data_IF_905355033786
#
_entry.id   IF_905355033786
#
_cell.length_a   1.000
_cell.length_b   1.000
_cell.length_c   1.000
_cell.angle_alpha   90.00
_cell.angle_beta   90.00
_cell.angle_gamma   90.00
#
_symmetry.space_group_name_H-M   'P 1'
#
loop_
_entity.id
_entity.type
_entity.pdbx_description
1 polymer ?
#
# COMPACT_ATOMS: atom_id res chain seq x y z
N UNK A 1 -26.77 1.64 33.35
CA UNK A 1 -27.43 1.76 32.31
C UNK A 1 -25.95 2.05 31.26
N UNK A 2 -25.15 1.47 30.80
CA UNK A 2 -24.42 1.30 29.55
C UNK A 2 -24.74 0.56 28.04
N UNK A 3 -25.04 1.66 27.24
CA UNK A 3 -25.54 1.00 25.91
C UNK A 3 -24.27 0.37 25.12
N UNK A 4 -24.39 -0.93 24.90
CA UNK A 4 -23.26 -1.81 24.43
C UNK A 4 -22.93 -1.21 23.22
N UNK A 5 -21.88 -0.66 22.75
CA UNK A 5 -22.41 -0.17 21.30
C UNK A 5 -21.71 -1.76 20.44
N UNK A 6 -22.87 -1.86 19.38
CA UNK A 6 -22.96 -2.86 19.00
C UNK A 6 -21.27 -2.74 17.75
N UNK A 7 -20.19 -3.55 17.95
CA UNK A 7 -18.90 -3.35 17.25
C UNK A 7 -18.75 -4.25 16.69
N UNK A 8 -18.56 -4.24 15.35
CA UNK A 8 -17.60 -5.69 14.40
C UNK A 8 -16.55 -5.21 13.99
N UNK A 9 -15.22 -5.93 14.18
CA UNK A 9 -13.97 -6.17 13.66
C UNK A 9 -13.41 -6.56 12.52
N UNK A 10 -13.22 -6.47 11.72
CA UNK A 10 -12.60 -7.23 10.69
C UNK A 10 -11.25 -6.89 10.18
N UNK A 11 -10.37 -7.97 10.15
CA UNK A 11 -8.55 -8.18 9.99
C UNK A 11 -8.78 -8.75 8.12
N UNK A 12 -8.32 -7.75 7.66
CA UNK A 12 -8.04 -7.81 6.23
C UNK A 12 -5.75 -8.07 6.16
N UNK A 13 -6.15 -9.45 5.47
CA UNK A 13 -4.69 -9.33 5.12
C UNK A 13 -4.54 -8.56 2.96
N UNK A 14 -3.29 -7.81 2.92
CA UNK A 14 -3.67 -7.47 2.05
C UNK A 14 -2.06 -7.75 0.99
N UNK A 15 -2.73 -8.32 -0.56
CA UNK A 15 -0.90 -8.80 -1.04
C UNK A 15 -0.97 -7.86 -1.69
N UNK A 16 0.28 -7.61 -1.73
CA UNK A 16 0.82 -6.29 -2.57
C UNK A 16 1.66 -6.84 -3.73
N UNK A 17 1.22 -6.17 -4.78
CA UNK A 17 2.31 -6.50 -5.88
C UNK A 17 3.31 -5.66 -6.13
N UNK A 18 4.55 -6.14 -6.99
CA UNK A 18 5.93 -5.32 -7.16
C UNK A 18 5.04 -4.24 -8.58
N UNK A 19 4.71 -2.77 -9.02
CA UNK A 19 4.43 -2.70 -10.41
C UNK A 19 5.17 -3.39 -11.21
N UNK A 20 4.91 -3.18 -12.56
CA UNK A 20 5.56 -3.87 -14.07
C UNK A 20 7.18 -2.94 -13.62
N UNK A 21 8.19 -4.08 -14.05
CA UNK A 21 9.63 -3.46 -14.15
C UNK A 21 10.00 -3.28 -12.70
N UNK A 22 9.38 -4.00 -11.37
CA UNK A 22 9.74 -3.45 -9.87
C UNK A 22 9.49 -5.25 -9.52
N UNK A 23 10.24 -5.72 -8.78
CA UNK A 23 10.22 -7.01 -7.77
C UNK A 23 10.39 -6.65 -6.42
N UNK A 24 9.88 -7.33 -5.80
CA UNK A 24 10.21 -7.16 -3.98
C UNK A 24 11.16 -8.36 -3.75
N UNK A 25 11.99 -7.73 -2.99
CA UNK A 25 12.85 -8.82 -2.18
C UNK A 25 13.16 -8.67 -0.79
N UNK A 26 12.85 -9.78 -0.38
CA UNK A 26 13.11 -9.67 1.75
C UNK A 26 14.42 -9.88 2.16
N UNK A 27 15.00 -8.93 2.38
CA UNK A 27 16.80 -8.94 2.98
C UNK A 27 16.38 -10.21 4.14
N UNK A 28 16.76 -11.14 3.71
CA UNK A 28 16.83 -12.15 5.17
C UNK A 28 18.00 -11.79 5.69
N UNK A 29 18.16 -10.98 6.76
CA UNK A 29 18.92 -11.07 8.09
C UNK A 29 20.71 -11.28 7.68
N UNK A 30 21.22 -10.57 7.13
CA UNK A 30 23.06 -11.08 7.76
C UNK A 30 23.21 -10.47 8.86
N UNK A 31 22.77 -11.83 9.80
CA UNK A 31 23.41 -12.59 11.07
C UNK A 31 23.42 -11.35 12.29
N UNK A 32 22.99 -9.63 12.24
CA UNK A 32 23.80 -8.93 13.21
C UNK A 32 22.47 -7.85 13.44
N UNK A 33 21.58 -8.33 13.15
CA UNK A 33 19.98 -7.08 13.64
C UNK A 33 19.46 -7.89 14.50
N UNK A 34 19.04 -6.98 15.87
CA UNK A 34 18.17 -7.55 16.69
C UNK A 34 16.77 -8.49 16.31
N UNK A 35 16.47 -9.72 16.96
CA UNK A 35 15.49 -10.47 16.88
C UNK A 35 13.79 -9.35 17.13
N UNK A 36 13.39 -9.51 16.02
CA UNK A 36 12.10 -8.26 16.21
C UNK A 36 11.84 -6.78 15.31
N UNK A 37 12.83 -6.82 13.89
CA UNK A 37 12.62 -6.00 13.43
C UNK A 37 11.85 -6.36 12.22
N UNK A 38 10.76 -5.88 12.01
CA UNK A 38 10.00 -6.49 10.44
C UNK A 38 10.88 -6.76 9.29
N UNK A 39 10.86 -8.02 8.69
CA UNK A 39 11.94 -8.17 7.58
C UNK A 39 11.76 -6.88 6.38
N UNK A 40 12.77 -6.09 6.26
CA UNK A 40 12.98 -5.14 5.09
C UNK A 40 12.57 -5.59 4.24
N UNK A 41 11.52 -4.97 3.16
CA UNK A 41 11.66 -5.28 1.62
C UNK A 41 12.05 -4.52 0.85
N UNK A 42 13.25 -5.24 0.59
CA UNK A 42 13.72 -3.99 -0.54
C UNK A 42 12.81 -4.41 -2.36
N UNK A 43 13.12 -3.31 -2.98
CA UNK A 43 12.22 -2.61 -4.22
C UNK A 43 13.32 -2.94 -5.25
N UNK A 44 13.61 -4.15 -5.93
CA UNK A 44 14.58 -4.16 -6.77
C UNK A 44 13.89 -3.45 -8.35
N UNK A 45 14.68 -2.88 -8.89
CA UNK A 45 14.41 -2.74 -10.45
C UNK A 45 14.89 -3.48 -11.56
N UNK A 46 13.91 -4.06 -12.08
CA UNK A 46 14.20 -5.04 -13.07
C UNK A 46 14.09 -4.35 -14.95
N UNK A 47 14.52 -5.37 -15.37
CA UNK A 47 15.38 -4.86 -17.15
C UNK A 47 13.68 -5.19 -17.74
N UNK A 48 12.99 -4.14 -18.32
CA UNK A 48 12.17 -4.61 -19.40
C UNK A 48 12.01 -4.49 -20.58
N UNK A 49 13.52 -4.61 -21.39
CA UNK A 49 13.53 -4.31 -22.64
C UNK A 49 13.27 -5.61 -23.25
N UNK A 50 13.31 -6.70 -22.71
CA UNK A 50 13.20 -8.01 -23.25
C UNK A 50 11.75 -8.26 -23.65
N UNK A 51 10.62 -7.63 -22.87
CA UNK A 51 9.46 -7.38 -22.98
C UNK A 51 8.99 -6.30 -24.05
N UNK A 52 10.06 -5.13 -24.16
CA UNK A 52 9.64 -4.26 -25.25
C UNK A 52 9.49 -5.07 -26.49
N UNK A 53 9.62 -6.15 -27.31
CA UNK A 53 10.28 -6.92 -28.16
C UNK A 53 8.57 -7.32 -28.51
N UNK A 54 8.15 -7.74 -27.23
CA UNK A 54 6.71 -8.72 -27.52
C UNK A 54 5.38 -7.53 -27.13
N UNK A 55 5.73 -6.79 -26.17
CA UNK A 55 4.25 -5.61 -25.70
C UNK A 55 4.49 -4.38 -26.38
N UNK A 56 5.33 -4.01 -27.54
CA UNK A 56 5.53 -2.58 -27.59
C UNK A 56 5.89 -1.67 -26.79
N UNK A 57 4.83 -1.71 -25.97
CA UNK A 57 5.29 -0.01 -25.29
C UNK A 57 6.02 0.01 -23.43
N UNK A 58 6.69 -0.82 -23.63
CA UNK A 58 7.14 -1.32 -22.17
C UNK A 58 8.50 -0.38 -22.28
N UNK A 59 8.71 0.68 -20.77
CA UNK A 59 9.77 1.57 -20.56
C UNK A 59 10.22 0.48 -19.37
N UNK A 60 11.90 0.89 -19.66
CA UNK A 60 12.43 0.09 -18.89
C UNK A 60 13.61 0.99 -18.28
N UNK A 61 13.57 1.39 -16.94
CA UNK A 61 13.98 2.38 -16.14
C UNK A 61 15.04 1.79 -15.92
N UNK A 62 15.89 1.17 -16.37
CA UNK A 62 17.32 1.04 -16.25
C UNK A 62 18.13 1.27 -17.42
N UNK A 63 17.65 0.92 -18.61
CA UNK A 63 18.04 1.21 -19.66
C UNK A 63 17.63 2.62 -20.80
N UNK A 64 17.36 3.93 -20.06
CA UNK A 64 16.59 4.91 -20.23
C UNK A 64 17.40 4.78 -21.67
N UNK A 65 16.48 4.93 -22.96
CA UNK A 65 17.25 5.66 -24.17
C UNK A 65 16.75 7.07 -24.57
N UNK A 66 16.11 7.87 -23.76
CA UNK A 66 15.87 8.74 -24.86
C UNK A 66 15.05 9.58 -23.72
N UNK A 67 15.34 11.25 -23.39
CA UNK A 67 15.39 12.08 -22.43
C UNK A 67 13.22 12.40 -22.55
N UNK A 68 13.05 11.89 -22.97
CA UNK A 68 11.55 12.08 -23.26
C UNK A 68 10.44 11.46 -22.18
N UNK A 69 11.09 10.34 -22.17
CA UNK A 69 9.71 9.91 -20.95
C UNK A 69 9.71 10.58 -19.43
N UNK A 70 8.59 11.26 -19.40
CA UNK A 70 8.42 11.79 -18.35
C UNK A 70 9.12 10.12 -16.98
N UNK A 71 9.48 11.24 -15.98
CA UNK A 71 10.50 10.68 -14.63
C UNK A 71 9.25 10.27 -13.51
N UNK A 72 8.09 10.60 -13.79
CA UNK A 72 7.09 10.15 -12.76
C UNK A 72 6.62 8.61 -12.71
N UNK A 73 6.41 7.33 -13.60
CA UNK A 73 5.91 6.50 -13.04
C UNK A 73 6.67 5.64 -12.91
N UNK A 74 8.16 5.51 -13.16
CA UNK A 74 9.38 4.67 -12.00
C UNK A 74 9.57 5.27 -10.39
N UNK A 75 9.90 6.49 -10.84
CA UNK A 75 9.84 7.33 -9.82
C UNK A 75 8.76 7.56 -8.35
N UNK A 76 7.12 7.58 -9.08
CA UNK A 76 6.15 7.21 -7.98
C UNK A 76 6.36 6.69 -6.81
N UNK A 77 6.32 5.28 -7.08
CA UNK A 77 6.66 4.09 -6.07
C UNK A 77 7.73 4.39 -5.15
N UNK A 78 8.82 4.89 -5.69
CA UNK A 78 10.10 4.64 -4.83
C UNK A 78 9.91 5.98 -4.40
N UNK A 79 9.67 7.41 -4.75
CA UNK A 79 9.16 8.51 -3.95
C UNK A 79 8.51 8.57 -2.91
N UNK A 80 7.14 7.60 -2.90
CA UNK A 80 5.92 8.15 -2.56
C UNK A 80 5.57 7.15 -1.51
N UNK A 81 6.21 5.28 -1.85
CA UNK A 81 6.05 4.17 -0.70
C UNK A 81 7.39 3.72 -0.28
N UNK A 82 8.22 4.13 -0.62
CA UNK A 82 9.68 3.73 -0.45
C UNK A 82 10.41 4.66 0.31
N UNK A 83 11.39 4.48 1.55
CA UNK A 83 12.57 4.99 1.99
C UNK A 83 13.42 4.35 1.51
N UNK A 84 14.51 5.39 1.20
CA UNK A 84 15.61 4.77 -0.08
C UNK A 84 15.07 3.92 -0.82
N UNK A 85 15.21 1.99 -1.07
CA UNK A 85 14.84 1.98 -2.04
C UNK A 85 13.91 -0.13 -1.22
N UNK A 86 13.48 0.58 0.64
CA UNK A 86 12.71 -0.08 1.31
C UNK A 86 11.67 0.49 1.21
N UNK A 87 10.26 -0.74 0.62
CA UNK A 87 9.29 -0.73 1.18
C UNK A 87 8.75 -0.24 2.12
N UNK A 88 8.23 1.39 2.77
CA UNK A 88 8.31 1.86 3.49
C UNK A 88 6.17 1.68 4.63
N UNK A 89 5.99 1.07 5.21
CA UNK A 89 4.88 0.20 5.69
C UNK A 89 3.84 1.87 6.32
N UNK A 90 4.66 2.50 7.03
CA UNK A 90 3.68 3.68 7.43
C UNK A 90 3.29 4.73 6.00
N UNK A 91 4.26 4.83 4.89
CA UNK A 91 4.46 5.80 4.16
C UNK A 91 3.11 5.01 2.92
N UNK A 92 2.86 3.44 2.63
CA UNK A 92 2.22 2.59 2.27
C UNK A 92 0.88 2.90 3.31
N UNK A 93 0.45 2.47 4.38
CA UNK A 93 -0.24 2.84 5.03
C UNK A 93 -1.01 3.68 4.55
N UNK A 94 -0.46 4.87 4.36
CA UNK A 94 -1.10 6.42 4.51
C UNK A 94 -1.49 6.62 3.02
N UNK A 95 -0.79 5.85 1.90
CA UNK A 95 -1.36 6.04 0.68
C UNK A 95 -2.71 5.01 0.62
N UNK A 96 -2.95 3.85 1.26
CA UNK A 96 -3.91 3.18 1.17
C UNK A 96 -5.17 3.97 2.12
N UNK A 97 -4.62 4.71 2.76
CA UNK A 97 -5.69 5.26 3.52
C UNK A 97 -6.50 6.63 2.52
N UNK A 98 -5.22 7.32 2.02
CA UNK A 98 -5.98 8.01 1.37
C UNK A 98 -7.00 7.42 0.00
N UNK A 99 -6.56 6.19 -0.27
CA UNK A 99 -6.84 5.89 -1.37
C UNK A 99 -8.38 5.24 -1.17
N UNK A 100 -8.37 4.64 -0.08
CA UNK A 100 -9.79 4.06 0.26
C UNK A 100 -11.17 5.48 0.89
N UNK A 101 -9.96 6.67 1.40
CA UNK A 101 -10.63 7.34 1.64
C UNK A 101 -11.77 7.93 0.47
N UNK A 102 -10.83 8.30 -0.89
CA UNK A 102 -11.01 8.91 -2.12
C UNK A 102 -11.83 8.08 -2.70
N UNK A 103 -11.87 6.40 -2.88
CA UNK A 103 -12.71 5.65 -3.08
C UNK A 103 -14.43 5.99 -2.28
N UNK A 104 -13.86 5.88 -1.38
CA UNK A 104 -15.08 5.86 -0.26
C UNK A 104 -16.17 6.63 -0.73
N UNK A 105 -16.11 8.08 -1.66
CA UNK A 105 -16.85 9.10 -1.93
C UNK A 105 -17.95 8.78 -2.97
N UNK A 106 -17.70 7.86 -4.05
CA UNK A 106 -17.95 7.16 -5.10
C UNK A 106 -18.46 5.59 -4.42
N UNK A 107 -18.71 5.39 -3.63
CA UNK A 107 -19.75 4.05 -3.01
C UNK A 107 -20.80 4.53 -2.43
N UNK A 108 -21.63 3.93 -2.74
CA UNK A 108 -23.32 4.11 -2.70
C UNK A 108 -23.71 4.18 -0.87
N UNK A 109 -22.87 3.90 0.02
CA UNK A 109 -22.80 3.26 1.57
C UNK A 109 -22.36 4.57 1.63
N UNK A 110 -21.59 5.77 1.41
CA UNK A 110 -21.40 6.76 1.85
C UNK A 110 -22.02 8.02 2.11
N UNK A 111 -23.99 7.40 1.45
CA UNK A 111 -24.84 8.27 1.72
C UNK A 111 -25.04 7.90 3.26
N UNK A 112 -25.05 7.01 4.18
CA UNK A 112 -25.84 6.13 4.84
C UNK A 112 -24.47 6.08 6.11
N UNK A 113 -23.60 5.91 6.03
CA UNK A 113 -22.19 5.16 6.46
C UNK A 113 -20.97 6.36 6.66
N UNK A 114 -20.60 6.89 7.76
CA UNK A 114 -19.34 7.45 7.82
C UNK A 114 -18.21 6.37 8.30
N UNK A 115 -17.46 6.76 7.19
CA UNK A 115 -15.95 6.26 7.14
C UNK A 115 -14.78 7.17 7.82
N UNK A 116 -14.50 6.77 8.89
CA UNK A 116 -13.26 7.31 9.87
C UNK A 116 -12.12 6.91 9.62
N UNK A 117 -10.71 7.64 9.33
CA UNK A 117 -10.01 6.95 9.34
C UNK A 117 -9.28 6.89 10.72
N UNK A 118 -8.61 6.18 10.95
CA UNK A 118 -8.00 6.07 12.77
C UNK A 118 -6.34 5.54 12.74
N UNK A 119 -5.85 6.15 13.81
CA UNK A 119 -4.48 6.74 13.65
C UNK A 119 -3.98 5.43 13.83
N UNK A 120 -3.06 4.67 13.55
CA UNK A 120 -1.82 3.51 13.81
C UNK A 120 -0.67 4.23 12.50
N UNK A 121 0.20 3.18 13.26
CA UNK A 121 1.81 3.46 12.74
C UNK A 121 1.55 2.35 11.85
N UNK A 122 1.10 0.91 11.81
CA UNK A 122 2.17 -0.32 11.11
C UNK A 122 0.72 -0.77 10.34
N UNK A 123 -0.62 -0.19 10.28
CA UNK A 123 -1.86 -0.60 9.96
C UNK A 123 -2.29 0.33 9.38
N UNK A 124 -3.23 0.04 8.34
CA UNK A 124 -4.55 0.81 8.17
C UNK A 124 -5.76 0.33 9.03
N UNK A 125 -6.69 1.24 10.01
CA UNK A 125 -7.53 1.56 10.49
C UNK A 125 -7.97 2.30 10.21
N UNK A 126 -10.05 1.90 10.01
CA UNK A 126 -11.10 2.48 9.42
C UNK A 126 -12.13 2.14 10.72
N UNK A 127 -13.16 2.95 10.71
CA UNK A 127 -14.05 3.30 11.55
C UNK A 127 -15.01 3.03 10.32
N UNK A 128 -15.99 2.60 10.40
CA UNK A 128 -17.55 2.68 9.99
C UNK A 128 -18.69 2.71 10.60
N UNK A 129 -19.30 4.10 10.64
CA UNK A 129 -20.16 4.43 11.95
C UNK A 129 -22.10 4.42 10.86
N UNK A 130 -22.90 4.05 10.76
CA UNK A 130 -23.88 3.76 10.56
C UNK A 130 -24.91 4.36 11.18
N UNK A 131 -25.86 5.08 10.67
CA UNK A 131 -26.99 5.46 11.71
C UNK A 131 -28.07 4.87 12.80
N UNK A 132 -27.55 3.39 12.06
CA UNK A 132 -28.11 2.46 12.72
C UNK A 132 -27.27 2.02 14.26
N UNK A 133 -26.46 2.95 14.74
CA UNK A 133 -25.68 3.06 15.87
C UNK A 133 -24.81 1.71 15.80
N UNK A 134 -24.19 0.97 14.98
CA UNK A 134 -23.57 0.10 14.63
C UNK A 134 -22.15 0.68 14.14
N UNK A 135 -21.24 0.28 14.83
CA UNK A 135 -19.86 0.29 14.31
C UNK A 135 -18.94 -0.80 13.77
N UNK A 136 -18.32 -0.55 12.27
CA UNK A 136 -17.32 -1.32 11.92
C UNK A 136 -16.05 -0.96 12.06
N UNK A 137 -15.15 -1.88 12.58
CA UNK A 137 -13.73 -1.56 12.70
C UNK A 137 -13.03 -2.42 11.72
N UNK A 138 -12.38 -2.27 10.41
CA UNK A 138 -11.23 -2.65 9.69
C UNK A 138 -10.07 -2.32 10.04
N UNK A 139 -9.12 -3.27 10.06
CA UNK A 139 -7.58 -2.94 10.18
C UNK A 139 -7.22 -3.91 9.25
N UNK A 140 -6.21 -3.41 8.61
CA UNK A 140 -5.84 -3.75 6.98
C UNK A 140 -4.07 -3.83 7.05
N UNK A 141 -3.57 -5.20 7.05
CA UNK A 141 -2.34 -5.28 7.28
C UNK A 141 -1.90 -5.86 5.82
N UNK A 142 -0.47 -4.96 5.53
CA UNK A 142 -0.19 -5.57 4.30
C UNK A 142 1.18 -7.02 4.15
N UNK A 143 0.97 -7.62 3.07
CA UNK A 143 2.30 -8.54 3.30
C UNK A 143 2.83 -8.55 1.53
N UNK A 144 3.78 -8.87 1.31
CA UNK A 144 4.14 -8.79 0.27
C UNK A 144 4.83 -10.80 -0.99
#
# INVERSE_FOLDING_TARGET
>A
WSVEEKSISYHLLVFLRPPPGHSFSLDLDTTEQPPGRPSDIHVVLECMCWKRELLGDCVCFLHRHDDKVPRDQGSFLLENLCTSSYLDTEKVARWVQLLVTSAWQFLPESRHCQLTVLPSSKACKFQLTSTAEINILTEIFFAV
#
